data_IF_128164767424
#
_entry.id   IF_128164767424
#
_cell.length_a   1.000
_cell.length_b   1.000
_cell.length_c   1.000
_cell.angle_alpha   90.00
_cell.angle_beta   90.00
_cell.angle_gamma   90.00
#
_symmetry.space_group_name_H-M   'P 1'
#
loop_
_entity.id
_entity.type
_entity.pdbx_description
1 polymer ?
#
# COMPACT_ATOMS: atom_id res chain seq x y z
N UNK A 1 -0.92 9.23 4.08
CA UNK A 1 -1.89 7.71 3.60
C UNK A 1 -3.13 7.97 3.57
N UNK A 2 -3.94 7.08 3.31
CA UNK A 2 -5.37 7.23 3.66
C UNK A 2 -5.53 5.42 3.94
N UNK A 3 -6.10 5.59 4.95
CA UNK A 3 -6.98 3.95 5.29
C UNK A 3 -8.45 3.91 5.09
N UNK A 4 -8.98 2.73 4.82
CA UNK A 4 -10.06 2.49 4.43
C UNK A 4 -10.69 1.13 5.19
N UNK A 5 -11.54 1.50 6.18
CA UNK A 5 -11.77 0.40 7.34
C UNK A 5 -12.53 -0.52 6.78
N UNK A 6 -12.85 -1.30 7.19
CA UNK A 6 -14.31 -2.30 6.91
C UNK A 6 -14.29 -2.43 5.90
N UNK A 7 -13.42 -3.26 5.43
CA UNK A 7 -12.62 -4.12 3.93
C UNK A 7 -13.28 -5.60 4.35
N UNK A 8 -13.84 -6.49 3.78
CA UNK A 8 -13.25 -8.19 3.46
C UNK A 8 -12.70 -8.73 2.46
N UNK A 9 -11.39 -9.52 2.64
CA UNK A 9 -10.45 -10.05 1.95
C UNK A 9 -11.12 -11.52 1.83
N UNK A 10 -11.35 -12.16 0.15
CA UNK A 10 -11.79 -13.07 0.18
C UNK A 10 -10.48 -14.17 -0.58
N UNK A 11 -10.21 -15.09 -0.10
CA UNK A 11 -8.95 -15.73 -1.25
C UNK A 11 -8.99 -17.79 -1.50
N UNK A 12 -8.52 -17.90 -1.67
CA UNK A 12 -8.51 -19.38 -1.38
C UNK A 12 -6.87 -19.52 -0.45
N UNK A 13 -7.34 -20.58 0.17
CA UNK A 13 -5.61 -21.09 0.59
C UNK A 13 -6.03 -22.44 1.59
N UNK A 14 -5.04 -23.49 1.39
CA UNK A 14 -5.28 -24.55 1.49
C UNK A 14 -6.51 -25.49 1.10
N UNK A 15 -6.63 -25.23 -0.41
CA UNK A 15 -8.21 -25.97 -0.63
C UNK A 15 -9.46 -25.37 0.14
N UNK A 16 -9.55 -24.05 0.46
CA UNK A 16 -10.89 -23.52 1.35
C UNK A 16 -10.81 -21.94 0.92
N UNK A 17 -11.78 -21.22 1.05
CA UNK A 17 -11.98 -20.21 0.72
C UNK A 17 -11.59 -19.25 2.13
N UNK A 18 -11.23 -18.51 2.56
CA UNK A 18 -10.81 -17.85 3.90
C UNK A 18 -11.28 -16.24 3.57
N UNK A 19 -11.75 -15.70 4.62
CA UNK A 19 -12.33 -14.66 4.60
C UNK A 19 -12.14 -14.07 5.88
N UNK A 20 -11.61 -12.30 5.75
CA UNK A 20 -10.60 -12.00 6.90
C UNK A 20 -11.24 -10.57 6.70
N UNK A 21 -11.08 -9.53 8.09
CA UNK A 21 -11.58 -8.38 7.87
C UNK A 21 -10.20 -7.72 8.04
N UNK A 22 -9.89 -6.75 6.93
CA UNK A 22 -8.89 -5.80 6.45
C UNK A 22 -9.01 -4.22 6.53
N UNK A 23 -8.12 -3.64 6.44
CA UNK A 23 -7.89 -2.48 6.49
C UNK A 23 -7.47 -1.74 5.16
N UNK A 24 -7.93 -1.60 4.03
CA UNK A 24 -6.96 -1.19 2.86
C UNK A 24 -6.63 0.36 2.38
N UNK A 25 -5.03 -0.02 2.37
CA UNK A 25 -4.14 1.40 2.93
C UNK A 25 -4.29 1.68 1.51
N UNK A 26 -4.40 3.25 1.07
CA UNK A 26 -3.56 4.11 -0.14
C UNK A 26 -2.83 4.82 0.51
N UNK A 27 -1.18 4.14 -0.06
CA UNK A 27 -0.10 4.90 0.39
C UNK A 27 0.11 5.81 -0.91
N UNK A 28 1.00 7.36 -0.72
CA UNK A 28 1.12 8.00 -1.42
C UNK A 28 2.56 8.22 -1.22
N UNK A 29 3.88 7.96 -2.38
CA UNK A 29 5.09 8.26 -2.10
C UNK A 29 5.38 8.32 -3.25
N UNK A 30 7.25 8.76 -3.87
CA UNK A 30 7.99 9.00 -5.16
C UNK A 30 8.48 7.45 -5.61
N UNK A 31 8.75 7.43 -6.59
CA UNK A 31 9.17 6.25 -7.57
C UNK A 31 10.65 5.58 -6.72
N UNK A 32 11.83 6.76 -6.40
CA UNK A 32 12.68 6.41 -6.13
C UNK A 32 12.71 5.72 -4.05
N UNK A 33 11.65 6.13 -3.64
CA UNK A 33 11.57 5.27 -1.92
C UNK A 33 10.64 4.03 -2.51
N UNK A 34 10.43 3.90 -3.41
CA UNK A 34 9.11 2.14 -3.70
C UNK A 34 9.89 1.37 -3.11
N UNK A 35 11.31 1.05 -3.08
CA UNK A 35 11.78 -0.54 -2.73
C UNK A 35 11.99 -0.19 -0.79
N UNK A 36 12.69 0.78 -0.75
CA UNK A 36 12.74 0.99 0.73
C UNK A 36 11.67 0.77 1.50
N UNK A 37 10.13 1.65 1.17
CA UNK A 37 8.91 1.83 1.45
C UNK A 37 8.29 0.21 1.22
N UNK A 38 8.60 -0.87 0.28
CA UNK A 38 8.10 -1.91 0.42
C UNK A 38 8.42 -2.91 1.23
N UNK A 39 10.54 -2.79 1.22
CA UNK A 39 10.75 -3.66 2.18
C UNK A 39 10.50 -3.28 4.08
N UNK A 40 10.12 -2.22 4.08
CA UNK A 40 9.72 -1.44 5.48
C UNK A 40 8.23 -2.07 6.40
N UNK A 41 7.46 -1.66 4.89
CA UNK A 41 5.87 -2.54 5.12
C UNK A 41 6.11 -4.02 5.40
N UNK A 42 7.20 -4.66 4.40
CA UNK A 42 7.12 -6.37 4.34
C UNK A 42 7.58 -6.33 5.78
N UNK A 43 8.71 -5.85 6.39
CA UNK A 43 9.30 -6.11 7.34
C UNK A 43 8.48 -5.67 8.95
N UNK A 44 7.30 -5.04 8.77
CA UNK A 44 6.70 -4.63 9.79
C UNK A 44 4.99 -5.30 10.03
N UNK A 45 5.01 -5.69 8.53
CA UNK A 45 3.82 -6.59 8.94
C UNK A 45 3.54 -7.71 9.28
N UNK A 46 2.10 -8.00 9.75
CA UNK A 46 2.38 -9.18 10.92
C UNK A 46 2.17 -10.46 10.10
N UNK A 47 1.61 -10.17 8.92
CA UNK A 47 1.43 -11.60 7.40
C UNK A 47 2.78 -11.65 6.87
N UNK A 48 3.19 -13.22 6.51
CA UNK A 48 4.33 -13.69 6.24
C UNK A 48 4.42 -13.36 4.81
N UNK A 49 2.91 -13.18 3.86
CA UNK A 49 3.13 -13.02 2.65
C UNK A 49 1.83 -11.43 2.97
N UNK A 50 2.55 -10.40 2.74
CA UNK A 50 1.80 -9.42 2.74
C UNK A 50 1.08 -8.66 1.09
N UNK A 51 0.05 -8.14 1.32
CA UNK A 51 -0.74 -7.58 -0.38
C UNK A 51 -0.04 -6.16 -0.57
N UNK A 52 1.22 -5.91 -1.16
CA UNK A 52 1.79 -4.52 -1.51
C UNK A 52 2.14 -4.33 -3.24
N UNK A 53 0.91 -3.83 -3.27
CA UNK A 53 1.18 -3.55 -5.11
C UNK A 53 1.24 -2.42 -5.04
N UNK A 54 2.28 -1.54 -6.14
CA UNK A 54 2.49 -0.21 -6.99
C UNK A 54 1.49 -0.35 -8.14
N UNK A 55 0.81 1.16 -7.91
CA UNK A 55 0.15 1.28 -8.86
C UNK A 55 1.03 2.64 -9.87
N UNK A 56 1.17 2.40 -11.35
CA UNK A 56 1.74 4.10 -11.21
C UNK A 56 0.74 5.23 -11.47
N UNK A 57 1.21 5.93 -10.89
CA UNK A 57 0.70 7.83 -11.44
C UNK A 57 1.41 8.41 -12.16
N UNK A 58 -0.31 8.27 -13.57
CA UNK A 58 0.99 9.09 -14.89
C UNK A 58 0.51 10.28 -14.68
N UNK A 59 -0.55 11.20 -14.28
CA UNK A 59 -0.45 12.23 -13.97
C UNK A 59 -1.22 12.96 -12.60
N UNK A 60 -0.81 14.26 -12.10
CA UNK A 60 -1.70 14.82 -11.07
C UNK A 60 -1.74 15.97 -10.92
N UNK A 61 -2.41 16.72 -10.08
CA UNK A 61 -2.19 18.68 -9.68
C UNK A 61 -0.96 18.73 -9.46
N UNK A 62 -0.16 19.87 -9.67
CA UNK A 62 0.93 19.89 -9.68
C UNK A 62 1.74 20.28 -8.45
N UNK A 63 0.69 20.91 -8.09
CA UNK A 63 1.00 21.75 -6.08
C UNK A 63 1.03 20.61 -5.52
N UNK A 64 -0.08 19.48 -5.27
CA UNK A 64 -0.12 18.12 -4.73
C UNK A 64 1.35 17.14 -4.95
N UNK A 65 1.71 17.26 -6.29
CA UNK A 65 2.76 16.60 -6.90
C UNK A 65 4.11 16.80 -6.15
N UNK A 66 4.63 18.16 -5.88
CA UNK A 66 5.31 19.44 -5.30
C UNK A 66 5.30 19.13 -4.22
N UNK A 67 4.57 19.69 -2.92
CA UNK A 67 4.39 19.33 -1.65
C UNK A 67 4.21 17.67 -1.41
N UNK A 68 4.17 16.35 -2.49
CA UNK A 68 4.22 14.95 -2.28
C UNK A 68 5.83 14.81 -2.00
N UNK A 69 7.12 15.62 -2.99
CA UNK A 69 8.28 15.87 -3.31
C UNK A 69 9.17 15.66 -2.33
N UNK A 70 8.36 17.30 -1.87
CA UNK A 70 8.87 17.83 -0.32
C UNK A 70 9.24 17.38 0.46
N UNK A 71 7.52 16.78 1.37
CA UNK A 71 7.50 15.33 2.10
C UNK A 71 8.39 14.14 2.69
N UNK A 72 9.31 13.68 1.28
CA UNK A 72 10.25 12.94 1.37
C UNK A 72 11.50 13.24 1.24
N UNK A 73 12.05 14.13 1.36
CA UNK A 73 13.32 15.34 1.42
C UNK A 73 14.03 14.99 3.22
#
# INVERSE_FOLDING_TARGET
>A
MTLIPGATSLYCWEGKIEQEYEVQMIIKSERRHQQALLAYLKHQHPYQTPELLVIPVQAGDQDYLSWLNASLR
#
